data_IF_333066707863
#
_entry.id   IF_333066707863
#
_cell.length_a   1.000
_cell.length_b   1.000
_cell.length_c   1.000
_cell.angle_alpha   90.00
_cell.angle_beta   90.00
_cell.angle_gamma   90.00
#
_symmetry.space_group_name_H-M   'P 1'
#
loop_
_entity.id
_entity.type
_entity.pdbx_description
1 polymer ?
#
# COMPACT_ATOMS: atom_id res chain seq x y z
N UNK A 1 -10.35 -19.24 35.07
CA UNK A 1 -9.31 -19.48 34.70
C UNK A 1 -8.71 -18.28 33.48
N UNK A 2 -9.06 -17.78 32.97
CA UNK A 2 -8.39 -16.88 32.27
C UNK A 2 -7.54 -15.42 33.07
N UNK A 3 -7.84 -15.29 34.19
CA UNK A 3 -7.19 -14.37 34.97
C UNK A 3 -5.71 -14.92 35.35
N UNK A 4 -5.48 -16.45 35.56
CA UNK A 4 -3.88 -16.48 35.62
C UNK A 4 -3.27 -16.78 34.25
N UNK A 5 -3.82 -16.91 32.87
CA UNK A 5 -3.38 -16.75 31.98
C UNK A 5 -2.38 -15.48 31.35
N UNK A 6 -3.04 -14.89 31.84
CA UNK A 6 -2.12 -13.06 31.56
C UNK A 6 -1.29 -12.71 32.00
N UNK A 7 -0.92 -13.43 33.60
CA UNK A 7 0.62 -12.91 33.91
C UNK A 7 1.21 -13.94 33.74
N UNK A 8 0.83 -15.30 33.16
CA UNK A 8 1.91 -16.32 32.46
C UNK A 8 2.29 -16.32 31.08
N UNK A 9 1.56 -15.33 30.19
CA UNK A 9 1.92 -14.86 29.37
C UNK A 9 2.56 -13.90 29.01
N UNK A 10 2.44 -12.59 29.76
CA UNK A 10 2.95 -11.49 30.11
C UNK A 10 4.45 -11.83 31.11
N UNK A 11 4.63 -12.94 31.80
CA UNK A 11 5.70 -13.43 32.32
C UNK A 11 6.76 -14.20 31.40
N UNK A 12 6.29 -14.90 30.32
CA UNK A 12 7.48 -15.70 29.38
C UNK A 12 7.42 -14.56 28.12
N UNK A 13 6.42 -13.47 27.69
CA UNK A 13 7.25 -12.79 27.00
C UNK A 13 8.04 -11.75 27.40
N UNK A 14 8.12 -11.38 28.68
CA UNK A 14 8.89 -10.71 29.48
C UNK A 14 10.45 -11.38 29.31
N UNK A 15 9.98 -12.38 30.11
CA UNK A 15 11.68 -13.46 29.92
C UNK A 15 12.06 -13.22 28.46
N UNK A 16 11.54 -13.58 27.52
CA UNK A 16 11.76 -13.70 25.97
C UNK A 16 12.42 -12.65 25.36
N UNK A 17 11.80 -11.38 26.14
CA UNK A 17 12.57 -9.87 25.75
C UNK A 17 13.77 -9.82 26.71
N UNK A 18 13.91 -10.28 27.95
CA UNK A 18 15.24 -10.53 28.76
C UNK A 18 16.11 -11.42 28.66
N UNK A 19 15.78 -12.66 27.66
CA UNK A 19 16.21 -13.80 27.61
C UNK A 19 17.37 -13.93 26.19
N UNK A 20 16.60 -12.83 25.23
CA UNK A 20 17.40 -12.29 23.60
C UNK A 20 17.80 -10.90 24.04
N UNK A 21 17.87 -10.22 25.69
CA UNK A 21 18.40 -9.06 25.44
C UNK A 21 18.26 -8.03 24.33
N UNK A 22 19.04 -6.73 25.17
CA UNK A 22 19.51 -5.45 23.74
C UNK A 22 19.91 -6.11 22.76
N UNK A 23 20.51 -7.14 22.65
CA UNK A 23 21.03 -7.60 21.34
C UNK A 23 20.23 -8.27 20.30
N UNK A 24 18.87 -9.00 20.78
CA UNK A 24 17.77 -8.73 19.26
C UNK A 24 17.25 -7.49 19.38
N UNK A 25 17.51 -6.54 20.21
CA UNK A 25 16.72 -5.34 20.37
C UNK A 25 17.73 -4.72 18.73
N UNK A 26 18.68 -4.28 19.67
CA UNK A 26 19.83 -4.07 18.61
C UNK A 26 19.90 -4.78 17.20
N UNK A 27 19.84 -5.77 17.12
CA UNK A 27 19.72 -6.81 16.00
C UNK A 27 18.52 -6.21 15.18
N UNK A 28 17.12 -6.50 15.89
CA UNK A 28 16.05 -5.89 14.55
C UNK A 28 15.99 -4.79 14.21
N UNK A 29 16.49 -3.41 15.21
CA UNK A 29 16.30 -1.96 14.86
C UNK A 29 17.63 -1.93 13.96
N UNK A 30 19.10 -2.30 13.45
CA UNK A 30 19.77 -2.19 12.82
C UNK A 30 19.16 -2.80 10.94
N UNK A 31 18.43 -4.31 11.35
CA UNK A 31 17.56 -4.45 10.23
C UNK A 31 16.76 -3.43 9.66
N UNK A 32 15.74 -3.37 10.83
CA UNK A 32 14.75 -2.23 10.58
C UNK A 32 15.92 -1.09 9.73
N UNK A 33 16.88 -0.22 10.05
CA UNK A 33 17.61 0.55 9.41
C UNK A 33 18.04 0.20 8.40
N UNK A 34 18.60 -0.81 8.11
CA UNK A 34 19.06 -1.43 6.81
C UNK A 34 17.81 -1.50 5.61
N UNK A 35 17.07 -1.94 6.37
CA UNK A 35 15.73 -2.17 5.38
C UNK A 35 15.04 -0.63 5.18
N UNK A 36 15.09 -0.09 5.67
CA UNK A 36 14.02 1.46 5.52
C UNK A 36 15.39 2.16 4.83
N UNK A 37 16.20 1.97 4.98
CA UNK A 37 17.61 2.43 4.03
C UNK A 37 17.33 2.33 3.17
N UNK A 38 17.17 0.37 2.62
CA UNK A 38 17.60 0.37 0.82
C UNK A 38 16.39 0.69 0.41
N UNK A 39 15.15 0.72 1.35
CA UNK A 39 13.95 1.41 0.50
C UNK A 39 13.89 2.47 0.57
N UNK A 40 14.64 3.13 0.87
CA UNK A 40 14.86 4.72 0.30
C UNK A 40 15.38 5.37 -0.16
N UNK A 41 16.65 4.40 -0.58
CA UNK A 41 17.55 4.37 -1.43
C UNK A 41 17.07 4.19 -3.03
N UNK A 42 16.48 3.04 -2.68
CA UNK A 42 15.84 2.42 -3.97
C UNK A 42 14.99 3.43 -4.55
N UNK A 43 14.67 3.80 -3.55
CA UNK A 43 13.04 4.67 -3.97
C UNK A 43 13.74 6.33 -4.65
N UNK A 44 14.60 7.05 -4.32
CA UNK A 44 15.35 7.94 -4.66
C UNK A 44 15.99 7.58 -5.90
N UNK A 45 16.10 6.27 -5.92
CA UNK A 45 16.81 6.11 -7.64
C UNK A 45 15.68 5.86 -8.49
N UNK A 46 14.66 4.94 -8.19
CA UNK A 46 13.57 5.12 -8.89
C UNK A 46 12.86 6.33 -9.43
N UNK A 47 12.61 7.07 -8.52
CA UNK A 47 12.46 8.34 -8.83
C UNK A 47 12.94 9.41 -9.55
N UNK A 48 14.24 9.31 -9.59
CA UNK A 48 15.02 9.93 -10.52
C UNK A 48 15.17 9.98 -11.95
N UNK A 49 15.12 8.08 -11.85
CA UNK A 49 15.27 7.49 -13.21
C UNK A 49 13.64 7.66 -13.94
N UNK A 50 12.69 7.95 -13.11
CA UNK A 50 11.36 7.80 -13.97
C UNK A 50 11.23 9.21 -14.61
N UNK A 51 11.91 10.47 -13.51
CA UNK A 51 11.82 11.88 -13.49
C UNK A 51 12.53 12.34 -15.35
N UNK A 52 14.17 11.43 -15.11
CA UNK A 52 14.95 11.55 -16.04
C UNK A 52 14.53 10.86 -17.60
N UNK A 53 13.64 9.88 -17.30
CA UNK A 53 13.06 9.36 -18.29
C UNK A 53 12.10 10.20 -19.24
N UNK A 54 11.16 10.45 -18.01
CA UNK A 54 10.12 11.98 -18.60
C UNK A 54 10.84 13.01 -19.36
N UNK A 55 11.43 13.64 -18.75
CA UNK A 55 11.67 14.87 -19.52
C UNK A 55 13.07 14.21 -20.96
N UNK A 56 13.86 13.61 -20.82
CA UNK A 56 14.73 13.08 -22.12
C UNK A 56 13.98 12.44 -22.93
N UNK A 57 12.60 11.60 -22.35
CA UNK A 57 11.70 11.11 -23.60
C UNK A 57 9.93 11.85 -23.79
N UNK A 58 10.00 12.96 -24.10
CA UNK A 58 8.78 13.45 -23.66
C UNK A 58 7.77 12.63 -25.13
N UNK A 59 8.58 12.43 -25.86
CA UNK A 59 7.25 11.45 -27.07
C UNK A 59 7.00 10.13 -26.90
N UNK A 60 7.89 9.75 -25.80
CA UNK A 60 7.49 7.71 -25.52
C UNK A 60 6.65 7.96 -23.91
N UNK A 61 6.17 9.31 -23.78
CA UNK A 61 5.53 9.89 -22.99
C UNK A 61 4.10 9.96 -23.28
N UNK A 62 3.94 10.61 -24.21
CA UNK A 62 3.32 10.88 -25.00
C UNK A 62 2.31 9.82 -26.14
N UNK A 63 3.04 9.30 -26.25
CA UNK A 63 2.86 8.00 -26.93
C UNK A 63 2.51 7.12 -25.94
N UNK A 64 3.17 6.76 -24.88
CA UNK A 64 2.38 5.72 -23.61
C UNK A 64 0.97 6.45 -23.41
N UNK A 65 0.53 8.25 -23.34
CA UNK A 65 -0.63 8.48 -22.95
C UNK A 65 -1.60 8.21 -23.86
N UNK A 66 -1.23 7.94 -25.27
CA UNK A 66 -2.01 7.68 -26.12
C UNK A 66 -2.57 6.07 -26.06
N UNK A 67 -1.54 5.74 -26.17
CA UNK A 67 -2.13 3.94 -25.85
C UNK A 67 -2.74 3.72 -25.13
N UNK A 68 -1.99 4.30 -23.85
CA UNK A 68 -3.15 3.96 -22.87
C UNK A 68 -4.85 4.74 -22.71
N UNK A 69 -4.78 5.54 -23.53
CA UNK A 69 -6.19 6.23 -23.69
C UNK A 69 -7.02 5.40 -24.72
N UNK A 70 -6.54 4.86 -25.62
CA UNK A 70 -7.24 4.12 -26.11
C UNK A 70 -7.46 2.34 -25.66
N UNK A 71 -6.52 2.29 -25.18
CA UNK A 71 -6.69 0.96 -24.53
C UNK A 71 -7.65 0.64 -23.62
N UNK A 72 -7.27 1.80 -22.57
CA UNK A 72 -8.67 2.25 -21.91
C UNK A 72 -10.19 2.17 -22.25
N UNK A 73 -10.05 3.27 -23.15
CA UNK A 73 -11.47 3.47 -24.19
C UNK A 73 -12.19 2.31 -24.32
N UNK A 74 -11.09 1.34 -25.31
CA UNK A 74 -11.37 -0.06 -25.36
C UNK A 74 -11.99 -0.90 -24.57
N UNK A 75 -11.33 -1.10 -23.05
CA UNK A 75 -11.39 -1.55 -22.25
C UNK A 75 -12.95 -1.45 -21.59
N UNK A 76 -13.49 -0.32 -21.39
CA UNK A 76 -14.37 0.24 -21.16
C UNK A 76 -15.99 0.30 -22.16
N UNK A 77 -15.53 -0.13 -23.06
CA UNK A 77 -16.12 0.04 -23.82
C UNK A 77 -16.94 -1.71 -23.77
N UNK A 78 -16.06 -2.51 -23.48
CA UNK A 78 -16.20 -4.12 -24.08
C UNK A 78 -16.58 -4.61 -22.57
N UNK A 79 -16.27 -3.99 -21.47
CA UNK A 79 -16.41 -4.69 -19.96
C UNK A 79 -16.58 -3.92 -19.05
N UNK A 80 -16.85 -2.84 -19.39
CA UNK A 80 -17.31 -1.31 -18.20
C UNK A 80 -18.53 -1.92 -17.19
N UNK A 81 -19.43 -2.89 -17.68
CA UNK A 81 -20.65 -3.54 -16.64
C UNK A 81 -19.75 -4.64 -15.45
N UNK A 82 -19.14 -5.44 -16.52
CA UNK A 82 -17.88 -6.38 -15.52
C UNK A 82 -17.02 -5.77 -14.20
N UNK A 83 -16.33 -4.44 -14.67
CA UNK A 83 -15.61 -3.73 -14.01
C UNK A 83 -16.63 -3.50 -12.91
N UNK A 84 -17.78 -3.00 -12.93
CA UNK A 84 -18.60 -2.25 -11.93
C UNK A 84 -19.33 -3.10 -10.59
N UNK A 85 -18.94 -4.98 -11.10
CA UNK A 85 -19.18 -5.57 -10.30
C UNK A 85 -18.64 -5.29 -9.08
N UNK A 86 -19.64 -5.54 -7.83
CA UNK A 86 -18.92 -5.60 -6.46
C UNK A 86 -17.68 -6.24 -5.91
N UNK A 87 -17.86 -7.12 -6.72
CA UNK A 87 -16.53 -8.04 -6.46
C UNK A 87 -15.26 -7.65 -7.20
N UNK A 88 -15.45 -7.36 -8.16
CA UNK A 88 -14.34 -6.60 -9.52
C UNK A 88 -14.21 -5.21 -8.41
N UNK A 89 -14.76 -4.68 -8.07
CA UNK A 89 -14.32 -3.62 -7.34
C UNK A 89 -13.59 -3.23 -5.97
N UNK A 90 -13.74 -4.26 -5.21
CA UNK A 90 -13.19 -4.86 -4.08
C UNK A 90 -11.43 -5.33 -4.02
N UNK A 91 -11.91 -6.23 -5.42
CA UNK A 91 -10.41 -7.11 -5.95
C UNK A 91 -9.03 -5.88 -6.36
N UNK A 92 -10.00 -4.94 -7.44
CA UNK A 92 -9.24 -3.81 -7.63
C UNK A 92 -8.72 -2.68 -6.54
N UNK A 93 -9.03 -2.60 -5.92
CA UNK A 93 -9.27 -1.87 -4.80
C UNK A 93 -7.73 -2.14 -3.50
N UNK A 94 -8.10 -4.07 -3.52
CA UNK A 94 -6.52 -4.71 -2.99
C UNK A 94 -5.76 -4.41 -3.67
N UNK A 95 -5.88 -4.43 -4.97
CA UNK A 95 -4.61 -5.00 -5.87
C UNK A 95 -3.66 -3.27 -6.15
N UNK A 96 -4.65 -2.39 -6.18
CA UNK A 96 -4.17 -0.97 -5.96
C UNK A 96 -3.51 -0.63 -4.78
N UNK A 97 -3.93 -1.06 -3.48
CA UNK A 97 -3.45 -0.66 -2.21
C UNK A 97 -2.21 -1.87 -2.17
N UNK A 98 -1.79 -2.80 -2.99
CA UNK A 98 -0.72 -3.29 -2.78
C UNK A 98 0.60 -2.71 -3.62
N UNK A 99 0.25 -2.48 -4.91
CA UNK A 99 0.98 -1.54 -6.16
C UNK A 99 1.11 -0.70 -5.72
N UNK A 100 0.11 0.64 -5.72
CA UNK A 100 -0.16 1.87 -5.60
C UNK A 100 -0.25 2.43 -4.54
N UNK A 101 -0.44 2.12 -3.63
CA UNK A 101 -1.31 1.97 -2.26
C UNK A 101 -0.53 3.00 -1.12
N UNK A 102 1.11 3.06 -1.87
CA UNK A 102 2.46 4.45 -1.19
C UNK A 102 1.83 5.83 -1.33
N UNK A 103 1.04 5.58 -2.86
CA UNK A 103 0.31 7.18 -3.54
C UNK A 103 -1.24 6.97 -2.72
N UNK A 104 -2.07 6.27 -2.07
CA UNK A 104 -3.02 6.57 -2.06
C UNK A 104 -4.07 5.88 -3.32
N UNK A 105 -3.51 5.46 -4.09
CA UNK A 105 -3.95 5.24 -5.16
C UNK A 105 -5.88 4.84 -5.05
N UNK A 106 -5.35 3.63 -4.10
CA UNK A 106 -6.49 2.63 -3.54
C UNK A 106 -7.51 3.65 -2.82
N UNK A 107 -7.70 4.73 -2.16
CA UNK A 107 -8.78 5.58 -1.86
C UNK A 107 -9.08 6.63 -2.90
N UNK A 108 -8.30 7.01 -3.47
CA UNK A 108 -8.82 7.89 -4.69
C UNK A 108 -9.51 7.00 -5.84
N UNK A 109 -9.32 5.39 -5.88
CA UNK A 109 -10.30 4.71 -6.51
C UNK A 109 -11.53 4.56 -5.68
N UNK A 110 -11.54 4.24 -4.35
CA UNK A 110 -12.33 4.47 -3.10
C UNK A 110 -13.62 5.59 -3.55
N UNK A 111 -12.86 6.69 -4.12
CA UNK A 111 -13.81 8.65 -4.10
C UNK A 111 -13.72 8.78 -2.97
N UNK A 112 -12.53 8.41 -1.80
CA UNK A 112 -11.92 8.81 -0.70
C UNK A 112 -10.40 10.29 -0.66
N UNK A 113 -10.90 11.08 -1.62
CA UNK A 113 -9.62 12.09 -2.22
C UNK A 113 -9.19 12.66 -1.01
N UNK A 114 -9.80 12.89 -0.04
CA UNK A 114 -9.38 13.91 1.22
C UNK A 114 -7.53 12.77 1.63
N UNK A 115 -8.23 11.24 2.15
CA UNK A 115 -7.63 10.21 2.42
C UNK A 115 -6.25 9.93 1.81
N UNK A 116 -6.80 10.18 0.04
CA UNK A 116 -5.83 9.84 -0.79
C UNK A 116 -4.59 11.16 -0.56
N UNK A 117 -5.14 12.31 -0.82
CA UNK A 117 -3.92 13.38 -0.22
C UNK A 117 -3.20 13.42 0.68
N UNK A 118 -3.78 12.70 1.92
CA UNK A 118 -2.75 12.37 3.41
C UNK A 118 -1.57 11.13 2.23
N UNK A 119 -2.27 10.15 2.24
CA UNK A 119 -1.76 9.47 1.48
C UNK A 119 0.01 9.92 0.63
N UNK A 120 -0.15 10.66 0.01
CA UNK A 120 0.52 11.19 -0.80
C UNK A 120 1.21 12.26 0.00
N UNK A 121 0.88 13.05 1.30
CA UNK A 121 1.86 13.79 1.75
C UNK A 121 2.53 12.86 2.58
N UNK A 122 2.02 11.24 3.74
CA UNK A 122 3.30 10.98 4.03
C UNK A 122 3.86 10.23 3.95
N UNK A 123 3.23 10.01 1.93
CA UNK A 123 4.78 9.43 1.10
C UNK A 123 5.77 10.34 0.90
N UNK A 124 5.30 11.19 0.89
CA UNK A 124 5.84 12.88 0.51
C UNK A 124 7.26 12.68 2.00
N UNK A 125 6.65 12.49 3.08
CA UNK A 125 7.72 13.26 4.38
C UNK A 125 8.15 11.32 4.59
N UNK A 126 7.63 10.70 4.19
CA UNK A 126 8.22 9.14 5.06
C UNK A 126 7.59 7.84 4.23
N UNK A 127 7.96 7.92 3.03
CA UNK A 127 7.58 6.52 2.45
C UNK A 127 7.05 5.51 2.38
N UNK A 128 8.38 4.76 4.12
CA UNK A 128 7.43 3.68 4.43
C UNK A 128 6.92 3.25 4.87
N UNK A 129 6.60 4.45 6.03
CA UNK A 129 4.73 4.51 6.53
C UNK A 129 3.55 4.72 5.43
N UNK A 130 3.93 5.00 4.18
CA UNK A 130 3.20 5.18 3.38
C UNK A 130 2.57 3.86 3.18
N UNK A 131 3.69 3.01 2.80
CA UNK A 131 3.88 1.63 2.07
C UNK A 131 3.32 0.29 3.51
N UNK A 132 3.31 0.95 4.80
CA UNK A 132 2.96 -0.07 6.10
C UNK A 132 1.43 0.52 5.53
N UNK A 133 0.98 1.26 5.77
CA UNK A 133 -0.48 1.64 6.18
C UNK A 133 -1.16 0.92 4.72
N UNK A 134 -1.23 1.25 3.48
CA UNK A 134 -1.31 0.63 2.25
C UNK A 134 -1.39 -0.94 2.36
N UNK A 135 -0.38 -2.00 2.76
CA UNK A 135 -0.90 -2.85 3.20
C UNK A 135 -1.89 -3.44 4.40
N UNK A 136 -1.52 -2.59 5.49
CA UNK A 136 -2.86 -2.70 6.46
C UNK A 136 -4.26 -2.57 5.58
N UNK A 137 -4.58 -1.82 4.60
CA UNK A 137 -5.36 -1.17 3.99
C UNK A 137 -5.86 -2.63 3.20
N UNK A 138 -4.82 -3.27 2.55
CA UNK A 138 -5.13 -4.34 1.16
C UNK A 138 -5.55 -5.68 2.46
N UNK A 139 -4.78 -5.89 3.23
CA UNK A 139 -5.59 -7.16 4.78
C UNK A 139 -6.64 -6.69 4.72
N UNK A 140 -7.22 -5.29 4.88
CA UNK A 140 -8.31 -5.27 5.67
C UNK A 140 -9.37 -5.51 4.13
N UNK A 141 -9.12 -4.95 3.06
CA UNK A 141 -9.95 -5.30 1.94
C UNK A 141 -10.21 -6.95 1.14
N UNK A 142 -8.86 -7.59 1.69
CA UNK A 142 -8.71 -9.28 1.14
C UNK A 142 -9.77 -9.53 2.38
N UNK A 143 -9.75 -9.34 4.08
CA UNK A 143 -10.71 -10.00 4.87
C UNK A 143 -11.91 -9.88 4.62
N UNK A 144 -12.46 -8.40 4.29
CA UNK A 144 -13.87 -7.84 3.80
C UNK A 144 -14.68 -8.75 3.01
N UNK A 145 -15.66 -9.21 3.08
CA UNK A 145 -16.26 -9.86 1.86
C UNK A 145 -17.14 -8.47 1.08
N UNK A 146 -17.37 -9.11 -0.19
CA UNK A 146 -18.08 -8.18 -1.11
C UNK A 146 -19.30 -6.84 -0.68
N UNK A 147 -20.27 -7.98 0.38
CA UNK A 147 -21.66 -6.73 0.88
C UNK A 147 -20.89 -5.81 1.78
N UNK A 148 -20.08 -5.97 2.60
CA UNK A 148 -19.24 -5.48 3.61
C UNK A 148 -18.24 -4.95 2.92
N UNK A 149 -17.78 -4.59 2.09
CA UNK A 149 -17.35 -3.74 1.36
C UNK A 149 -17.38 -2.72 0.45
N UNK A 150 -18.87 -3.00 0.05
CA UNK A 150 -19.69 -1.98 -0.49
C UNK A 150 -20.50 -1.21 0.38
N UNK A 151 -20.73 -1.61 1.77
CA UNK A 151 -21.26 -1.39 2.88
C UNK A 151 -20.50 0.06 3.30
N UNK A 152 -18.88 0.37 3.60
CA UNK A 152 -18.42 0.93 4.12
C UNK A 152 -17.51 1.43 2.92
N UNK A 153 -17.81 1.54 1.45
CA UNK A 153 -16.92 2.28 0.50
C UNK A 153 -18.56 2.49 -0.38
N UNK A 154 -19.78 2.80 -0.80
CA UNK A 154 -20.50 3.18 -1.32
C UNK A 154 -20.28 4.14 -2.57
N UNK A 155 -20.74 3.74 -3.89
CA UNK A 155 -20.51 4.64 -4.94
C UNK A 155 -20.98 6.40 -4.56
#
# INVERSE_FOLDING_TARGET
>A
MQKVIVPVVIFIAVLIALMFGEGLLSSLLSFLEDALGFFLDYWRMFYTHVADFVVNNPYKLLLALVITAIASLWIFKRHGDELNSPTNRRKFAVVLAIFLGWLGAHRFYLGQYGKGIVYILISAVFAPLSVLLSFIDAVRFLAMDDAEFRTHYPL
#
